data_IF_597774382273
#
_entry.id   IF_597774382273
#
_cell.length_a   1.000
_cell.length_b   1.000
_cell.length_c   1.000
_cell.angle_alpha   90.00
_cell.angle_beta   90.00
_cell.angle_gamma   90.00
#
_symmetry.space_group_name_H-M   'P 1'
#
loop_
_entity.id
_entity.type
_entity.pdbx_description
1 polymer ?
#
# COMPACT_ATOMS: atom_id res chain seq x y z
N UNK A 1 21.78 8.21 4.19
CA UNK A 1 21.65 8.08 6.08
C UNK A 1 20.15 7.29 5.53
N UNK A 2 19.97 5.99 6.14
CA UNK A 2 19.01 5.30 5.80
C UNK A 2 18.32 5.51 7.36
N UNK A 3 16.50 6.27 6.86
CA UNK A 3 15.91 6.22 7.71
C UNK A 3 15.43 5.02 8.57
N UNK A 4 15.82 4.66 9.57
CA UNK A 4 15.33 3.60 9.94
C UNK A 4 13.87 3.83 10.38
N UNK A 5 12.99 2.84 10.68
CA UNK A 5 11.59 3.46 10.76
C UNK A 5 11.01 1.67 11.72
N UNK A 6 10.99 2.42 13.14
CA UNK A 6 10.63 1.23 13.75
C UNK A 6 9.35 0.26 13.70
N UNK A 7 8.36 0.62 12.68
CA UNK A 7 7.14 -0.19 12.72
C UNK A 7 7.54 -0.86 11.05
N UNK A 8 8.22 -0.65 10.44
CA UNK A 8 8.92 -1.46 9.03
C UNK A 8 8.61 -2.95 9.12
N UNK A 9 10.00 -3.55 10.19
CA UNK A 9 10.31 -4.60 10.15
C UNK A 9 8.74 -5.40 11.01
N UNK A 10 8.24 -4.83 11.62
CA UNK A 10 6.86 -5.53 12.17
C UNK A 10 6.40 -5.73 11.08
N UNK A 11 5.66 -4.40 10.20
CA UNK A 11 4.90 -4.57 8.90
C UNK A 11 5.16 -5.56 8.08
N UNK A 12 6.53 -5.86 7.86
CA UNK A 12 7.03 -6.48 6.77
C UNK A 12 6.93 -8.19 7.86
N UNK A 13 7.14 -8.51 8.33
CA UNK A 13 6.96 -9.64 9.51
C UNK A 13 5.74 -10.30 9.68
N UNK A 14 4.43 -8.81 9.73
CA UNK A 14 2.96 -9.42 9.78
C UNK A 14 2.65 -10.23 8.22
N UNK A 15 3.25 -9.14 7.01
CA UNK A 15 2.78 -8.96 5.78
C UNK A 15 2.99 -10.45 5.43
N UNK A 16 4.12 -11.13 6.15
CA UNK A 16 4.35 -12.42 5.15
C UNK A 16 3.90 -13.71 6.12
N UNK A 17 3.78 -13.23 7.20
CA UNK A 17 2.84 -14.29 8.40
C UNK A 17 1.71 -14.91 8.06
N UNK A 18 0.89 -13.32 8.02
CA UNK A 18 -0.57 -13.31 8.15
C UNK A 18 -1.83 -13.38 7.05
N UNK A 19 -0.42 -13.20 6.11
CA UNK A 19 -1.32 -12.57 5.00
C UNK A 19 -2.62 -11.44 4.87
N UNK A 20 -2.52 -10.61 5.77
CA UNK A 20 -3.40 -9.93 6.02
C UNK A 20 -3.51 -8.14 6.02
N UNK A 21 -4.76 -7.66 5.80
CA UNK A 21 -4.37 -6.05 5.61
C UNK A 21 -4.17 -5.40 6.74
N UNK A 22 -3.27 -4.38 6.95
CA UNK A 22 -2.46 -4.25 7.78
C UNK A 22 -2.68 -2.15 7.77
N UNK A 23 -3.49 -1.74 8.57
CA UNK A 23 -4.12 -0.34 8.80
C UNK A 23 -2.98 0.15 9.51
N UNK A 24 -2.66 1.68 8.66
CA UNK A 24 -1.65 2.32 9.00
C UNK A 24 -2.25 3.89 9.55
N UNK A 25 -2.32 4.04 10.81
CA UNK A 25 -2.81 5.43 10.93
C UNK A 25 -2.54 6.13 11.55
N UNK A 26 -2.33 7.80 12.11
CA UNK A 26 -1.86 8.67 12.50
C UNK A 26 -1.54 10.14 12.00
N UNK A 27 -0.95 11.26 12.85
CA UNK A 27 -1.34 12.65 12.32
C UNK A 27 -0.53 12.73 10.86
N UNK A 28 -1.06 13.91 10.65
CA UNK A 28 -0.83 14.21 8.81
C UNK A 28 0.77 14.53 9.01
N UNK A 29 1.72 13.74 7.70
CA UNK A 29 2.98 13.86 8.19
C UNK A 29 3.24 13.23 8.87
N UNK A 30 3.00 12.18 9.70
CA UNK A 30 4.26 11.71 10.47
C UNK A 30 4.70 10.30 9.38
N UNK A 31 5.28 10.33 8.08
CA UNK A 31 5.52 9.59 7.53
C UNK A 31 4.65 8.25 7.08
N UNK A 32 3.51 7.68 7.30
CA UNK A 32 2.72 7.11 6.60
C UNK A 32 3.01 6.83 5.12
N UNK A 33 2.97 7.38 4.16
CA UNK A 33 3.05 7.49 2.98
C UNK A 33 4.60 6.86 2.49
N UNK A 34 5.65 7.69 3.06
CA UNK A 34 6.69 6.96 3.04
C UNK A 34 7.35 5.69 3.26
N UNK A 35 6.44 5.35 4.35
CA UNK A 35 6.47 4.19 5.32
C UNK A 35 6.19 2.80 3.97
N UNK A 36 5.11 3.29 3.60
CA UNK A 36 4.24 2.10 2.54
C UNK A 36 5.24 2.24 1.78
N UNK A 37 5.61 3.57 0.31
CA UNK A 37 6.67 3.28 -0.13
C UNK A 37 8.10 2.66 -0.08
N UNK A 38 8.52 2.69 1.10
CA UNK A 38 9.73 1.54 1.49
C UNK A 38 9.54 0.52 1.41
N UNK A 39 8.28 -0.19 2.16
CA UNK A 39 8.12 -1.18 1.74
C UNK A 39 7.88 -1.86 0.69
N UNK A 40 6.65 -0.83 0.15
CA UNK A 40 6.32 -1.76 -1.61
C UNK A 40 7.92 -1.43 -2.94
N UNK A 41 8.85 -0.54 -2.42
CA UNK A 41 9.79 -0.60 -3.26
C UNK A 41 10.59 -2.07 -2.66
N UNK A 42 11.02 -2.54 -1.37
CA UNK A 42 11.30 -3.60 -0.89
C UNK A 42 10.73 -4.28 -1.39
N UNK A 43 9.57 -5.00 -1.49
CA UNK A 43 8.95 -6.18 -2.14
C UNK A 43 9.10 -6.57 -3.57
N UNK A 44 9.33 -5.19 -4.33
CA UNK A 44 10.23 -4.99 -5.71
C UNK A 44 8.43 -5.00 -6.56
N UNK A 45 7.51 -5.71 -5.79
CA UNK A 45 6.12 -6.09 -6.60
C UNK A 45 5.22 -6.06 -6.08
N UNK A 46 4.15 -5.14 -6.30
CA UNK A 46 2.69 -4.38 -6.00
C UNK A 46 2.10 -3.01 -6.89
N UNK A 47 1.41 -2.52 -6.48
CA UNK A 47 0.61 -1.21 -6.84
C UNK A 47 0.21 -0.31 -5.64
N UNK A 48 0.35 1.06 -5.82
CA UNK A 48 0.28 1.97 -5.27
C UNK A 48 -1.34 2.85 -5.61
N UNK A 49 -1.89 2.54 -4.58
CA UNK A 49 -3.38 3.51 -5.06
C UNK A 49 -3.70 4.71 -3.62
N UNK A 50 -3.97 5.76 -4.27
CA UNK A 50 -4.21 6.97 -3.64
C UNK A 50 -5.33 7.93 -3.76
N UNK A 51 -6.06 7.28 -2.75
CA UNK A 51 -7.31 8.54 -2.94
C UNK A 51 -7.72 10.03 -3.46
N UNK A 52 -6.64 10.80 -2.55
CA UNK A 52 -6.27 11.80 -2.52
C UNK A 52 -6.17 12.27 -4.74
N UNK A 53 -5.45 11.14 -5.63
CA UNK A 53 -5.01 11.30 -6.73
C UNK A 53 -6.38 11.29 -7.91
N UNK A 54 -6.98 11.92 -8.48
CA UNK A 54 -7.91 12.00 -9.18
C UNK A 54 -7.98 10.94 -10.24
N UNK A 55 -7.16 10.64 -11.05
CA UNK A 55 -6.35 9.55 -11.72
C UNK A 55 -7.00 7.83 -11.36
N UNK A 56 -6.47 7.97 -9.70
CA UNK A 56 -6.35 6.46 -8.89
C UNK A 56 -8.31 6.47 -8.75
N UNK A 57 -8.79 7.69 -8.48
CA UNK A 57 -10.65 7.27 -8.12
C UNK A 57 -10.87 7.49 -9.55
N UNK A 58 -10.48 7.48 -10.70
CA UNK A 58 -10.86 6.90 -12.17
C UNK A 58 -11.05 5.64 -12.16
N UNK A 59 -9.75 5.38 -11.91
CA UNK A 59 -8.97 3.61 -12.16
C UNK A 59 -9.98 2.83 -11.38
N UNK A 60 -10.44 3.01 -9.98
CA UNK A 60 -11.02 2.04 -9.00
C UNK A 60 -12.40 2.12 -9.67
N UNK A 61 -13.18 3.72 -10.08
CA UNK A 61 -14.60 3.38 -10.82
C UNK A 61 -14.57 2.55 -11.91
N UNK A 62 -13.35 2.49 -13.40
CA UNK A 62 -13.92 2.45 -14.41
C UNK A 62 -13.18 0.46 -14.18
N UNK A 63 -12.27 0.03 -13.13
CA UNK A 63 -11.57 -1.01 -13.24
C UNK A 63 -11.52 -1.25 -11.35
N UNK A 64 -12.49 -2.02 -10.63
CA UNK A 64 -12.52 -1.93 -8.85
C UNK A 64 -11.99 -3.01 -9.16
N UNK A 65 -11.24 -4.19 -10.23
CA UNK A 65 -10.24 -5.70 -9.69
C UNK A 65 -8.97 -5.03 -10.04
N UNK A 66 -8.50 -4.04 -10.85
CA UNK A 66 -7.16 -3.48 -11.51
C UNK A 66 -6.04 -3.80 -10.57
N UNK A 67 -6.27 -4.60 -9.16
CA UNK A 67 -4.97 -5.17 -8.43
C UNK A 67 -5.08 -6.67 -8.62
N UNK A 68 -5.91 -7.02 -9.36
CA UNK A 68 -5.62 -8.49 -9.64
C UNK A 68 -4.80 -8.49 -11.02
N UNK A 69 -4.47 -7.75 -11.82
CA UNK A 69 -3.86 -7.42 -13.10
C UNK A 69 -2.47 -7.69 -12.58
N UNK A 70 -1.65 -7.28 -11.79
CA UNK A 70 -0.73 -7.69 -11.39
C UNK A 70 -0.09 -9.48 -11.75
N UNK A 71 0.63 -9.08 -13.05
CA UNK A 71 1.38 -10.73 -12.99
C UNK A 71 2.52 -11.09 -11.87
N UNK A 72 2.67 -11.81 -10.64
CA UNK A 72 3.26 -11.98 -9.83
C UNK A 72 3.89 -13.13 -9.72
N UNK A 73 4.33 -13.70 -10.82
CA UNK A 73 5.06 -15.51 -10.72
C UNK A 73 4.55 -15.88 -9.51
N UNK A 74 4.68 -17.29 -9.60
CA UNK A 74 4.53 -18.06 -8.26
C UNK A 74 5.54 -17.77 -7.18
N UNK A 75 6.37 -16.97 -7.41
CA UNK A 75 7.17 -16.56 -5.72
C UNK A 75 7.20 -15.02 -4.64
N UNK A 76 6.60 -14.47 -5.76
CA UNK A 76 6.06 -13.09 -4.74
C UNK A 76 5.01 -12.80 -4.73
N UNK A 77 4.70 -12.57 -3.18
CA UNK A 77 3.07 -11.42 -3.20
C UNK A 77 3.16 -10.49 -3.49
N UNK A 78 2.15 -9.91 -4.10
CA UNK A 78 2.44 -8.53 -4.70
C UNK A 78 1.64 -7.56 -3.30
N UNK A 79 2.42 -6.72 -3.47
CA UNK A 79 1.86 -5.80 -1.97
C UNK A 79 0.62 -4.67 -2.55
N UNK A 80 -0.56 -4.67 -2.25
CA UNK A 80 -1.00 -3.45 -2.83
C UNK A 80 -1.31 -2.49 -1.57
N UNK A 81 -0.88 -1.35 -2.36
CA UNK A 81 -0.80 0.24 -0.91
C UNK A 81 -2.12 0.71 -1.32
N UNK A 82 -2.94 0.96 -0.50
CA UNK A 82 -3.74 2.41 -0.29
C UNK A 82 -3.50 3.10 0.50
N UNK A 83 -3.64 4.70 0.46
CA UNK A 83 -2.95 5.64 0.53
C UNK A 83 -4.36 6.44 0.67
N UNK A 84 -3.69 7.03 1.61
CA UNK A 84 -5.01 8.38 2.08
C UNK A 84 -6.37 8.14 1.86
N UNK A 85 -6.79 6.45 2.31
CA UNK A 85 -8.63 5.92 2.43
C UNK A 85 -9.25 6.62 3.44
N UNK A 86 -8.66 7.66 4.42
CA UNK A 86 -9.74 8.39 4.94
C UNK A 86 -10.29 9.34 4.13
N UNK A 87 -9.90 9.77 3.04
CA UNK A 87 -10.15 10.64 2.41
C UNK A 87 -11.84 10.46 1.38
N UNK A 88 -11.80 9.01 1.54
CA UNK A 88 -13.05 8.47 0.73
C UNK A 88 -14.37 8.45 0.70
N UNK A 89 -15.36 9.50 0.92
CA UNK A 89 -16.00 10.03 0.89
C UNK A 89 -16.87 8.91 -0.33
N UNK A 90 -17.41 7.76 -0.07
CA UNK A 90 -18.58 7.43 -0.95
C UNK A 90 -19.77 7.15 0.27
N UNK A 91 -20.53 7.80 0.48
CA UNK A 91 -21.62 7.89 0.31
C UNK A 91 -22.49 9.44 1.09
#
# INVERSE_FOLDING_TARGET
MQITRNLHPLILSDLEQYEQMIFVSGPRRAGKTTLAEMILNQIGLGRYWNNDIPEDQVLLAKKPFFFEEIDHGKEVKPLIVFDEIQTLNRF
#
